data_IF_823082863387
#
_entry.id   IF_823082863387
#
_cell.length_a   1.000
_cell.length_b   1.000
_cell.length_c   1.000
_cell.angle_alpha   90.00
_cell.angle_beta   90.00
_cell.angle_gamma   90.00
#
_symmetry.space_group_name_H-M   'P 1'
#
loop_
_entity.id
_entity.type
_entity.pdbx_description
1 polymer ?
#
# COMPACT_ATOMS: atom_id res chain seq x y z
N UNK A 1 6.28 17.29 -13.43
CA UNK A 1 6.23 17.75 -12.05
C UNK A 1 7.68 18.05 -11.20
N UNK A 2 7.45 18.90 -10.24
CA UNK A 2 8.52 18.76 -9.78
C UNK A 2 8.07 18.31 -8.32
N UNK A 3 8.90 16.97 -8.06
CA UNK A 3 8.83 16.34 -7.19
C UNK A 3 9.62 16.93 -5.37
N UNK A 4 9.61 17.68 -5.16
CA UNK A 4 10.70 18.16 -4.36
C UNK A 4 10.98 17.48 -2.80
N UNK A 5 10.39 16.60 -2.47
CA UNK A 5 11.20 15.91 -1.25
C UNK A 5 10.62 14.46 -1.57
N UNK A 6 11.74 13.71 -1.13
CA UNK A 6 11.99 12.36 -1.55
C UNK A 6 10.96 11.75 0.20
N UNK A 7 10.63 10.72 -0.08
CA UNK A 7 9.69 10.13 1.62
C UNK A 7 10.08 8.83 1.35
N UNK A 8 10.28 8.22 0.67
CA UNK A 8 11.12 6.66 0.99
C UNK A 8 12.64 7.03 -0.02
N UNK A 9 14.10 6.41 0.79
CA UNK A 9 14.46 6.02 0.17
C UNK A 9 15.33 4.92 0.68
N UNK A 10 15.95 4.12 -0.90
CA UNK A 10 16.77 2.88 -1.16
C UNK A 10 17.47 2.53 -1.58
N UNK A 11 18.99 2.68 -0.69
CA UNK A 11 19.88 2.24 -1.64
C UNK A 11 20.68 0.70 -1.43
N UNK A 12 21.31 0.54 -2.14
CA UNK A 12 22.14 -0.98 -2.29
C UNK A 12 21.58 -1.76 -1.96
N UNK A 13 19.71 -2.19 -1.93
CA UNK A 13 18.97 -2.96 -0.56
C UNK A 13 19.59 -4.75 -1.12
N UNK A 14 19.77 -5.52 -0.56
CA UNK A 14 20.14 -6.47 -0.73
C UNK A 14 19.73 -7.96 0.16
N UNK A 15 18.78 -8.98 -0.80
CA UNK A 15 17.81 -9.49 0.56
C UNK A 15 18.29 -11.31 0.52
N UNK A 16 18.65 -12.29 0.93
CA UNK A 16 18.86 -13.25 0.79
C UNK A 16 17.91 -14.25 1.85
N UNK A 17 16.90 -14.99 1.32
CA UNK A 17 16.72 -16.45 1.98
C UNK A 17 17.53 -17.31 2.27
N UNK A 18 18.58 -17.77 3.11
CA UNK A 18 19.18 -18.23 3.25
C UNK A 18 20.26 -18.37 2.67
N UNK A 19 20.52 -19.17 1.38
CA UNK A 19 21.85 -19.15 0.48
C UNK A 19 21.06 -18.71 -1.26
N UNK A 20 19.99 -18.10 -1.00
CA UNK A 20 19.14 -17.65 -2.21
C UNK A 20 19.15 -16.14 -2.18
N UNK A 21 19.70 -15.71 -3.21
CA UNK A 21 19.80 -14.25 -3.28
C UNK A 21 18.24 -13.88 -4.43
N UNK A 22 17.57 -12.85 -3.15
CA UNK A 22 16.13 -12.21 -3.80
C UNK A 22 16.00 -11.12 -4.54
N UNK A 23 16.91 -10.35 -3.70
CA UNK A 23 16.53 -8.46 -4.36
C UNK A 23 18.36 -8.77 -3.96
N UNK A 24 18.64 -8.22 -5.57
CA UNK A 24 20.35 -7.88 -5.78
C UNK A 24 20.70 -6.33 -5.95
N UNK A 25 21.22 -5.59 -5.08
CA UNK A 25 21.47 -3.86 -5.31
C UNK A 25 20.27 -3.01 -5.74
N UNK A 26 19.17 -3.54 -5.09
CA UNK A 26 18.11 -2.44 -5.20
C UNK A 26 18.21 -0.72 -5.03
N UNK A 27 18.19 -0.17 -5.71
CA UNK A 27 18.13 1.41 -5.55
C UNK A 27 17.12 2.01 -5.89
N UNK A 28 16.20 2.70 -5.33
CA UNK A 28 15.04 3.29 -5.16
C UNK A 28 14.73 4.86 -4.70
N UNK A 29 14.10 5.70 -5.22
CA UNK A 29 13.43 7.27 -4.42
C UNK A 29 12.33 7.42 -4.70
N UNK A 30 11.46 7.55 -3.77
CA UNK A 30 9.84 8.26 -4.23
C UNK A 30 9.93 9.11 -3.52
N UNK A 31 9.21 10.09 -4.65
CA UNK A 31 8.76 11.19 -3.68
C UNK A 31 7.06 11.59 -3.52
N UNK A 32 6.84 12.42 -2.58
CA UNK A 32 5.51 13.03 -2.29
C UNK A 32 4.83 13.09 -3.16
N UNK A 33 3.31 12.12 -3.53
CA UNK A 33 2.11 12.40 -4.39
C UNK A 33 3.52 11.67 -5.48
N UNK A 34 4.06 10.97 -5.37
CA UNK A 34 4.75 10.20 -6.51
C UNK A 34 3.77 8.82 -6.59
N UNK A 35 3.28 8.27 -7.78
CA UNK A 35 3.27 6.86 -7.92
C UNK A 35 4.23 6.28 -9.35
N UNK A 36 5.21 5.09 -8.14
CA UNK A 36 5.85 4.46 -9.03
C UNK A 36 5.38 2.69 -9.24
N UNK A 37 5.53 2.75 -10.11
CA UNK A 37 4.98 1.24 -10.72
C UNK A 37 6.33 0.41 -10.47
N UNK A 38 6.19 -0.85 -10.55
CA UNK A 38 7.40 -2.04 -10.76
C UNK A 38 6.59 -3.04 -10.89
N UNK A 39 7.13 -3.54 -12.32
CA UNK A 39 6.39 -4.23 -12.84
C UNK A 39 7.72 -5.49 -12.82
N UNK A 40 7.26 -7.22 -12.96
CA UNK A 40 8.49 -8.23 -13.39
C UNK A 40 7.42 -9.50 -13.34
N UNK A 41 8.42 -10.24 -13.62
CA UNK A 41 7.88 -11.77 -13.81
C UNK A 41 7.83 -12.18 -12.31
N UNK A 42 6.62 -13.15 -11.80
CA UNK A 42 6.31 -13.95 -10.84
C UNK A 42 7.71 -14.48 -10.22
N UNK A 43 8.10 -14.08 -9.25
CA UNK A 43 9.16 -14.62 -8.26
C UNK A 43 10.18 -13.95 -8.62
N UNK A 44 10.20 -12.48 -9.34
CA UNK A 44 11.36 -11.69 -9.51
C UNK A 44 11.66 -11.07 -8.17
N UNK A 45 11.06 -10.98 -6.98
CA UNK A 45 11.09 -10.19 -5.55
C UNK A 45 10.32 -8.66 -5.70
N UNK A 46 9.19 -9.10 -6.25
CA UNK A 46 8.49 -7.59 -5.58
C UNK A 46 7.91 -7.44 -4.49
N UNK A 47 6.98 -8.52 -4.24
CA UNK A 47 6.30 -8.51 -2.66
C UNK A 47 7.15 -8.38 -1.88
N UNK A 48 8.48 -9.18 -1.98
CA UNK A 48 9.67 -9.13 -0.96
C UNK A 48 10.33 -7.47 -0.63
N UNK A 49 10.38 -6.99 -1.55
CA UNK A 49 10.58 -5.43 -1.62
C UNK A 49 9.47 -4.96 -0.75
N UNK A 50 8.39 -4.70 -1.41
CA UNK A 50 7.33 -4.45 -0.06
C UNK A 50 7.33 -4.97 0.97
N UNK A 51 7.50 -6.25 1.48
CA UNK A 51 7.78 -6.64 2.65
C UNK A 51 9.18 -6.45 3.66
N UNK A 52 10.06 -5.89 2.71
CA UNK A 52 11.06 -5.23 3.16
C UNK A 52 10.78 -3.70 4.06
N UNK A 53 10.11 -2.96 3.25
CA UNK A 53 9.70 -1.79 3.37
C UNK A 53 9.18 -1.94 4.64
N UNK A 54 7.81 -2.92 4.90
CA UNK A 54 6.80 -3.11 5.84
C UNK A 54 7.90 -3.75 7.01
N UNK A 55 8.84 -4.21 6.89
CA UNK A 55 9.62 -5.30 7.84
C UNK A 55 9.26 -6.22 8.27
N UNK A 56 8.25 -7.02 7.21
CA UNK A 56 7.53 -7.95 7.42
C UNK A 56 8.55 -9.16 6.53
N UNK A 57 9.85 -9.29 6.71
CA UNK A 57 10.59 -10.09 6.34
C UNK A 57 10.58 -11.05 7.34
N UNK A 58 10.80 -13.10 6.78
CA UNK A 58 11.09 -14.07 8.00
C UNK A 58 12.58 -13.65 8.43
N UNK A 59 12.26 -14.05 9.96
CA UNK A 59 13.29 -14.08 10.75
C UNK A 59 15.08 -14.51 10.49
N UNK A 60 14.88 -15.36 9.60
CA UNK A 60 16.37 -15.84 9.30
C UNK A 60 16.79 -14.87 7.42
N UNK A 61 16.08 -14.05 7.90
CA UNK A 61 16.75 -12.92 6.62
C UNK A 61 17.95 -12.22 6.25
N UNK A 62 18.96 -12.82 5.81
CA UNK A 62 20.00 -11.22 5.13
C UNK A 62 19.62 -10.35 4.52
N UNK A 63 20.15 -9.23 5.37
CA UNK A 63 19.93 -7.83 4.40
C UNK A 63 20.91 -7.12 4.95
N UNK A 64 21.11 -6.18 3.29
CA UNK A 64 22.07 -5.16 3.53
C UNK A 64 21.42 -4.35 2.63
N UNK A 65 22.17 -3.12 2.76
CA UNK A 65 21.86 -1.50 2.43
C UNK A 65 20.88 -0.99 3.52
N UNK A 66 20.15 0.08 2.40
CA UNK A 66 19.30 1.05 3.99
C UNK A 66 18.29 1.44 3.29
N UNK A 67 17.45 1.31 4.07
CA UNK A 67 15.74 1.87 3.51
C UNK A 67 15.32 2.84 4.57
N UNK A 68 15.73 3.93 4.45
CA UNK A 68 14.94 4.96 4.76
C UNK A 68 13.61 5.69 4.26
N UNK A 69 12.62 6.24 5.47
CA UNK A 69 11.28 6.78 5.56
C UNK A 69 11.50 7.86 5.85
N UNK A 70 11.29 8.87 5.25
CA UNK A 70 11.08 10.61 5.72
C UNK A 70 12.47 10.70 6.92
N UNK A 71 13.26 10.48 6.34
CA UNK A 71 14.81 10.26 6.61
C UNK A 71 15.13 9.50 8.00
N UNK A 72 14.27 8.49 8.15
CA UNK A 72 14.41 7.73 9.42
C UNK A 72 14.61 6.41 8.95
N UNK A 73 15.59 5.98 9.54
CA UNK A 73 15.74 4.21 9.02
C UNK A 73 15.20 3.49 9.60
N UNK A 74 14.03 2.69 8.40
CA UNK A 74 13.52 1.27 8.60
C UNK A 74 14.19 0.58 9.49
N UNK A 75 15.23 -0.25 8.84
CA UNK A 75 16.15 -1.34 9.21
C UNK A 75 16.61 -1.25 10.68
N UNK A 76 16.74 0.05 11.40
CA UNK A 76 17.43 0.63 12.56
C UNK A 76 15.56 0.16 14.04
N UNK A 77 13.96 0.01 13.18
CA UNK A 77 13.24 0.48 13.77
C UNK A 77 13.15 -0.78 14.80
N UNK A 78 12.71 -1.00 15.75
CA UNK A 78 12.24 -2.00 16.89
C UNK A 78 10.56 -2.34 16.48
N UNK A 79 10.33 -2.90 17.13
CA UNK A 79 8.76 -3.82 16.72
C UNK A 79 7.96 -2.79 16.92
N UNK A 80 7.71 -2.21 17.99
CA UNK A 80 6.73 -1.30 18.74
C UNK A 80 6.78 0.11 17.75
N UNK A 81 7.92 0.53 16.86
CA UNK A 81 7.78 1.84 16.05
C UNK A 81 7.22 1.61 14.38
N UNK A 82 7.49 0.00 14.36
CA UNK A 82 7.07 -0.83 13.11
C UNK A 82 5.69 -0.62 13.51
N UNK A 83 4.98 -1.51 14.51
CA UNK A 83 3.56 -1.45 14.94
C UNK A 83 2.70 0.27 14.67
N UNK A 84 3.19 1.40 15.06
CA UNK A 84 3.15 2.65 14.84
C UNK A 84 3.03 2.88 13.49
N UNK A 85 3.78 3.19 12.55
CA UNK A 85 4.77 3.26 10.95
C UNK A 85 3.94 3.04 10.39
N UNK A 86 2.81 1.16 10.47
CA UNK A 86 2.48 0.66 9.36
C UNK A 86 0.34 1.08 9.93
N UNK A 87 -0.26 1.44 9.14
CA UNK A 87 -1.41 2.20 8.90
C UNK A 87 -1.38 3.37 9.37
N UNK A 88 -1.08 4.22 9.98
CA UNK A 88 -0.36 5.67 10.14
C UNK A 88 0.25 6.15 8.88
N UNK A 89 1.48 5.43 8.78
CA UNK A 89 2.82 6.61 8.01
C UNK A 89 2.41 5.43 6.15
N UNK A 90 2.44 4.49 7.08
CA UNK A 90 2.81 3.65 5.36
C UNK A 90 1.65 2.34 5.82
N UNK A 91 0.78 2.50 4.50
CA UNK A 91 -0.74 1.33 4.47
C UNK A 91 0.27 0.68 3.25
N UNK A 92 -0.66 -0.56 3.54
CA UNK A 92 -0.12 -1.80 2.57
C UNK A 92 -1.65 -2.67 2.04
N UNK A 93 -1.66 -2.59 0.95
CA UNK A 93 -2.83 -3.13 -0.41
C UNK A 93 -2.39 -4.50 -0.48
N UNK A 94 -2.93 -5.80 0.16
CA UNK A 94 -2.14 -6.84 -0.67
C UNK A 94 -3.30 -7.11 -1.51
N UNK A 95 -2.62 -8.00 -2.14
CA UNK A 95 -3.54 -8.72 -3.66
C UNK A 95 -4.59 -9.73 -2.69
N UNK A 96 -5.89 -9.12 -3.50
CA UNK A 96 -7.37 -9.87 -2.21
C UNK A 96 -7.88 -9.46 -1.18
N UNK A 97 -7.84 -7.91 -1.45
CA UNK A 97 -8.24 -7.25 -0.14
C UNK A 97 -8.93 -7.49 0.81
N UNK A 98 -10.41 -8.25 0.16
CA UNK A 98 -11.39 -8.98 1.25
C UNK A 98 -10.87 -9.70 1.90
N UNK A 99 -9.79 -10.53 1.56
CA UNK A 99 -9.52 -12.19 2.46
C UNK A 99 -8.56 -11.52 4.26
N UNK A 100 -8.33 -10.18 3.85
CA UNK A 100 -7.76 -9.40 4.98
C UNK A 100 -9.48 -9.17 6.04
N UNK A 101 -10.31 -8.72 5.86
CA UNK A 101 -11.47 -8.81 6.57
C UNK A 101 -11.83 -9.94 7.65
N UNK A 102 -12.04 -9.62 8.96
CA UNK A 102 -12.65 -10.59 9.43
C UNK A 102 -14.23 -11.31 8.88
N UNK A 103 -14.16 -11.88 8.51
CA UNK A 103 -16.05 -12.11 7.62
C UNK A 103 -16.94 -12.21 9.05
N UNK A 104 -16.96 -12.17 10.11
CA UNK A 104 -17.78 -12.37 11.12
C UNK A 104 -18.30 -11.12 12.04
N UNK A 105 -17.70 -10.15 11.91
CA UNK A 105 -17.43 -8.44 11.84
C UNK A 105 -18.32 -7.80 11.05
N UNK A 106 -18.73 -6.69 11.76
CA UNK A 106 -19.13 -5.49 10.49
C UNK A 106 -17.57 -4.70 10.14
N UNK A 107 -17.85 -4.15 8.99
CA UNK A 107 -16.68 -3.59 8.47
C UNK A 107 -16.49 -1.93 9.37
N UNK A 108 -17.60 -2.01 10.05
CA UNK A 108 -17.40 -0.97 10.95
C UNK A 108 -16.29 -0.99 12.40
N UNK A 109 -16.96 -1.70 13.18
CA UNK A 109 -16.09 -2.29 14.10
C UNK A 109 -14.80 -2.55 13.74
N UNK A 110 -14.54 -3.11 12.80
CA UNK A 110 -12.82 -3.18 12.18
C UNK A 110 -12.18 -2.09 11.84
N UNK A 111 -13.11 -0.96 11.12
CA UNK A 111 -12.31 0.03 11.05
C UNK A 111 -12.16 1.34 12.57
N UNK A 112 -13.27 0.72 13.30
CA UNK A 112 -13.01 1.16 14.41
C UNK A 112 -11.91 0.87 15.20
N UNK A 113 -11.94 -0.03 15.62
CA UNK A 113 -10.81 -1.18 15.78
C UNK A 113 -9.05 -0.63 15.58
N UNK A 114 -8.94 -0.42 14.11
CA UNK A 114 -7.79 0.48 13.34
C UNK A 114 -7.43 1.46 13.92
N UNK A 115 -8.59 2.51 14.05
CA UNK A 115 -8.51 3.42 14.90
C UNK A 115 -7.73 3.44 16.11
N UNK A 116 -8.27 2.42 17.29
CA UNK A 116 -7.93 1.99 18.37
C UNK A 116 -6.77 1.83 18.36
N UNK A 117 -6.40 0.97 17.53
CA UNK A 117 -4.96 0.43 17.76
C UNK A 117 -3.83 1.57 17.42
N UNK A 118 -4.26 2.63 17.03
CA UNK A 118 -3.50 3.30 16.66
C UNK A 118 -3.38 4.57 17.66
N UNK A 119 -4.31 4.49 18.28
CA UNK A 119 -4.70 5.30 19.60
C UNK A 119 -5.39 6.72 18.83
N UNK A 120 -6.24 6.45 17.86
CA UNK A 120 -7.47 7.03 17.41
C UNK A 120 -6.71 8.17 16.90
N UNK A 121 -5.60 8.20 16.19
CA UNK A 121 -4.73 9.79 15.94
C UNK A 121 -5.69 10.65 15.21
N UNK A 122 -6.56 10.52 14.58
CA UNK A 122 -7.81 11.74 13.70
C UNK A 122 -8.34 12.14 15.13
N UNK A 123 -8.55 11.76 16.54
CA UNK A 123 -9.10 12.22 17.30
C UNK A 123 -10.66 12.37 17.18
N UNK A 124 -11.39 11.52 16.43
CA UNK A 124 -12.69 11.46 15.88
C UNK A 124 -13.51 11.02 17.62
N UNK A 125 -14.74 11.26 17.67
CA UNK A 125 -15.69 10.64 18.10
C UNK A 125 -16.89 9.82 17.29
N UNK A 126 -17.40 8.90 18.19
CA UNK A 126 -18.12 7.83 17.74
C UNK A 126 -18.90 8.46 16.28
N UNK A 127 -19.47 9.50 17.10
CA UNK A 127 -20.74 10.36 15.50
C UNK A 127 -19.62 10.81 14.47
N UNK A 128 -18.63 11.72 14.67
CA UNK A 128 -17.75 12.21 13.51
C UNK A 128 -16.70 10.54 13.02
N UNK A 129 -17.04 9.77 13.46
CA UNK A 129 -16.51 8.50 13.13
C UNK A 129 -17.18 8.04 11.51
N UNK A 130 -18.77 8.00 12.25
CA UNK A 130 -19.46 7.62 10.98
C UNK A 130 -19.48 8.41 9.51
N UNK A 131 -19.47 9.97 10.25
CA UNK A 131 -19.63 10.90 9.09
C UNK A 131 -18.19 10.89 8.39
N UNK A 132 -16.95 10.23 8.75
CA UNK A 132 -15.52 10.00 7.96
C UNK A 132 -15.88 8.91 7.30
N UNK A 133 -16.00 8.13 8.02
CA UNK A 133 -16.37 6.48 7.16
C UNK A 133 -17.21 6.87 5.59
N UNK A 134 -18.20 7.55 5.90
CA UNK A 134 -19.78 7.64 5.13
C UNK A 134 -18.66 8.76 3.60
N UNK A 135 -17.89 9.69 4.24
CA UNK A 135 -17.30 10.90 2.93
C UNK A 135 -16.07 9.84 2.73
N UNK A 136 -15.52 9.19 3.43
CA UNK A 136 -14.38 8.78 2.79
C UNK A 136 -14.52 7.27 1.70
N UNK A 137 -16.36 6.45 2.15
CA UNK A 137 -16.63 5.57 1.66
C UNK A 137 -17.19 5.97 -0.10
N UNK A 138 -17.59 7.07 0.07
CA UNK A 138 -18.08 8.20 -1.04
C UNK A 138 -16.78 8.34 -2.44
N UNK A 139 -15.82 8.78 -1.78
CA UNK A 139 -14.80 8.57 -2.46
C UNK A 139 -14.23 7.31 -2.95
N UNK A 140 -14.43 6.25 -2.89
CA UNK A 140 -14.21 5.29 -3.68
C UNK A 140 -15.49 4.58 -4.58
N UNK A 141 -16.95 5.37 -4.17
CA UNK A 141 -18.04 5.04 -4.21
C UNK A 141 -18.48 3.24 -4.37
N UNK A 142 -18.28 3.43 -2.67
CA UNK A 142 -19.16 2.61 -1.69
C UNK A 142 -20.06 3.51 -1.60
N UNK A 143 -20.90 2.43 -0.87
CA UNK A 143 -22.22 3.17 0.05
C UNK A 143 -22.19 3.55 1.11
N UNK A 144 -22.42 4.58 1.51
CA UNK A 144 -21.97 5.53 2.83
C UNK A 144 -22.48 4.57 4.21
N UNK A 145 -23.32 3.76 4.03
CA UNK A 145 -23.61 3.21 5.18
C UNK A 145 -23.04 1.56 5.12
N UNK A 146 -21.48 1.66 4.45
CA UNK A 146 -20.56 0.57 4.33
C UNK A 146 -20.11 -0.08 5.81
N UNK A 147 -20.00 1.00 6.84
CA UNK A 147 -19.50 0.38 8.39
C UNK A 147 -20.86 -0.76 8.85
N UNK A 148 -22.11 -0.88 8.14
CA UNK A 148 -22.99 -1.40 8.61
C UNK A 148 -22.90 -3.22 8.02
N UNK A 149 -22.18 -3.23 6.57
CA UNK A 149 -21.44 -4.06 6.17
C UNK A 149 -20.95 -5.59 6.47
N UNK A 150 -21.39 -7.00 6.38
CA UNK A 150 -19.89 -7.82 6.90
C UNK A 150 -19.63 -7.99 5.83
N UNK A 151 -18.39 -8.37 5.45
CA UNK A 151 -17.16 -8.81 4.52
C UNK A 151 -17.56 -9.51 3.38
N UNK A 152 -18.38 -10.72 3.39
CA UNK A 152 -19.18 -11.66 2.68
C UNK A 152 -20.16 -11.15 1.97
N UNK A 153 -21.07 -9.85 2.17
CA UNK A 153 -21.81 -9.17 1.68
C UNK A 153 -21.52 -8.61 0.59
N UNK A 154 -19.96 -7.60 0.55
CA UNK A 154 -19.43 -6.96 -0.72
C UNK A 154 -19.13 -8.01 -1.83
N UNK A 155 -19.39 -7.20 -2.87
CA UNK A 155 -18.85 -7.98 -4.35
C UNK A 155 -17.59 -7.85 -4.77
N UNK A 156 -16.92 -8.51 -5.23
CA UNK A 156 -15.44 -8.00 -5.25
C UNK A 156 -14.62 -6.93 -5.55
N UNK A 157 -15.73 -6.24 -6.38
CA UNK A 157 -15.23 -4.94 -6.88
C UNK A 157 -15.62 -3.90 -5.44
N UNK A 158 -16.17 -4.36 -4.97
CA UNK A 158 -16.23 -3.29 -3.22
C UNK A 158 -15.59 -3.74 -2.52
N UNK A 159 -15.25 -5.32 -2.41
CA UNK A 159 -14.09 -5.50 -1.28
C UNK A 159 -13.14 -5.31 -1.86
N UNK A 160 -12.26 -5.04 -3.06
CA UNK A 160 -11.27 -4.12 -2.97
C UNK A 160 -11.57 -2.57 -2.92
N UNK A 161 -12.19 -1.93 -3.26
CA UNK A 161 -12.18 -0.37 -2.83
C UNK A 161 -12.67 -0.40 -1.57
N UNK A 162 -13.16 -1.32 -0.43
CA UNK A 162 -13.48 -1.47 0.50
C UNK A 162 -11.47 -1.09 1.73
N UNK A 163 -10.85 -2.16 0.63
CA UNK A 163 -9.54 -2.44 0.86
C UNK A 163 -8.66 -0.96 0.74
N UNK A 164 -8.90 -0.40 0.07
CA UNK A 164 -8.45 1.07 -0.48
C UNK A 164 -9.10 2.11 0.66
N UNK A 165 -10.62 1.70 1.03
CA UNK A 165 -10.44 2.85 2.37
C UNK A 165 -10.09 2.37 3.93
N UNK A 166 -9.73 1.47 3.76
CA UNK A 166 -8.73 0.22 5.17
C UNK A 166 -7.40 1.22 5.10
N UNK A 167 -6.77 1.04 4.00
CA UNK A 167 -5.76 2.04 3.45
C UNK A 167 -5.53 2.95 3.37
N UNK A 168 -6.43 3.95 3.15
CA UNK A 168 -6.49 5.78 3.35
C UNK A 168 -7.21 5.79 4.74
N UNK A 169 -7.86 4.79 5.36
CA UNK A 169 -8.30 5.71 7.27
C UNK A 169 -7.25 5.91 8.07
N UNK A 170 -6.19 5.91 8.02
CA UNK A 170 -5.40 7.17 8.95
C UNK A 170 -4.29 7.91 7.91
N UNK A 171 -5.06 8.34 6.97
CA UNK A 171 -4.22 9.09 5.88
C UNK A 171 -2.42 8.92 5.72
N UNK A 172 -2.05 7.84 5.57
CA UNK A 172 -0.74 7.43 4.91
C UNK A 172 -0.43 8.66 3.98
N UNK A 173 1.19 8.56 4.32
CA UNK A 173 2.40 8.98 3.30
C UNK A 173 2.29 8.12 2.15
N UNK A 174 2.44 7.02 2.51
CA UNK A 174 3.01 5.52 1.41
C UNK A 174 1.84 4.47 1.35
N UNK A 175 1.35 4.32 0.07
CA UNK A 175 0.96 3.08 0.02
C UNK A 175 1.18 2.22 -0.65
N UNK A 176 1.64 0.96 -0.06
CA UNK A 176 2.16 -0.42 -0.68
C UNK A 176 1.31 -0.54 -1.47
N UNK A 177 0.77 -0.97 -3.02
CA UNK A 177 -0.26 -2.05 -3.62
C UNK A 177 0.40 -2.90 -4.03
N UNK A 178 -0.03 -4.26 -3.69
CA UNK A 178 0.45 -5.37 -4.11
C UNK A 178 -0.44 -6.42 -4.97
N UNK A 179 -0.12 -6.11 -6.83
CA UNK A 179 -1.73 -6.47 -7.35
C UNK A 179 -3.29 -6.38 -7.19
N UNK A 180 -3.00 -4.86 -7.28
CA UNK A 180 -4.25 -5.07 -6.29
C UNK A 180 -5.37 -4.33 -7.25
N UNK A 181 -5.56 -5.20 -8.61
CA UNK A 181 -6.27 -5.30 -9.55
C UNK A 181 -6.51 -6.75 -9.91
N UNK A 182 -5.84 -7.87 -9.56
CA UNK A 182 -5.77 -9.43 -10.01
C UNK A 182 -6.84 -9.78 -9.73
N UNK A 183 -8.00 -9.49 -9.40
CA UNK A 183 -9.32 -10.00 -8.99
C UNK A 183 -10.56 -9.42 -9.41
N UNK A 184 -10.50 -8.40 -10.40
CA UNK A 184 -11.31 -7.44 -10.37
C UNK A 184 -11.62 -7.13 -11.99
N UNK A 185 -13.00 -6.91 -12.27
CA UNK A 185 -13.33 -6.53 -13.60
C UNK A 185 -12.58 -5.83 -14.48
N UNK A 186 -12.74 -4.93 -15.36
CA UNK A 186 -12.06 -4.06 -16.03
C UNK A 186 -12.75 -2.85 -15.73
N UNK A 187 -14.02 -2.49 -15.46
CA UNK A 187 -14.55 -1.52 -14.73
C UNK A 187 -14.06 -1.07 -13.21
N UNK A 188 -14.00 -2.23 -12.59
CA UNK A 188 -13.87 -2.47 -11.60
C UNK A 188 -12.17 -1.83 -11.73
N UNK A 189 -11.23 -2.22 -12.70
CA UNK A 189 -9.81 -1.68 -12.55
C UNK A 189 -9.69 -0.57 -12.61
N UNK A 190 -10.39 0.05 -13.56
CA UNK A 190 -10.34 1.41 -14.11
C UNK A 190 -11.12 2.52 -12.72
N UNK A 191 -11.46 2.20 -12.04
CA UNK A 191 -12.23 2.82 -11.04
C UNK A 191 -11.34 2.97 -10.00
N UNK A 192 -10.29 2.10 -9.82
CA UNK A 192 -9.83 1.66 -8.84
C UNK A 192 -8.68 2.69 -9.11
N UNK A 193 -7.64 2.54 -10.38
CA UNK A 193 -6.57 3.45 -11.26
C UNK A 193 -6.73 4.78 -10.90
N UNK A 194 -8.14 5.42 -10.89
CA UNK A 194 -8.69 6.80 -10.76
C UNK A 194 -8.94 6.87 -9.55
N UNK A 195 -9.10 5.94 -8.25
CA UNK A 195 -8.85 6.25 -7.30
C UNK A 195 -7.27 6.40 -6.48
N UNK A 196 -6.49 5.81 -7.32
CA UNK A 196 -4.63 5.68 -7.28
C UNK A 196 -4.39 6.99 -7.74
N UNK A 197 -4.55 7.42 -8.60
CA UNK A 197 -4.11 9.02 -9.20
C UNK A 197 -5.52 10.12 -8.52
N UNK A 198 -6.68 10.10 -8.04
CA UNK A 198 -6.91 11.07 -7.13
C UNK A 198 -6.28 11.21 -5.31
N UNK A 199 -5.89 9.86 -4.89
CA UNK A 199 -5.33 10.08 -3.73
C UNK A 199 -3.69 10.87 -3.61
N UNK A 200 -2.56 10.19 -4.71
CA UNK A 200 -1.79 10.66 -5.05
C UNK A 200 -1.36 12.46 -5.26
N UNK A 201 -2.26 12.48 -6.13
CA UNK A 201 -2.19 14.20 -6.90
C UNK A 201 -3.38 15.08 -5.68
N UNK A 202 -4.24 14.58 -4.81
CA UNK A 202 -5.37 15.70 -4.23
C UNK A 202 -4.61 15.29 -2.70
N UNK A 203 -4.84 14.10 -2.45
CA UNK A 203 -4.25 13.86 -1.12
C UNK A 203 -2.59 13.71 -0.77
N UNK A 204 -1.94 13.88 -1.79
CA UNK A 204 -0.07 14.23 -1.93
C UNK A 204 -0.01 12.85 -1.51
N UNK A 205 -0.57 11.68 -1.44
CA UNK A 205 -0.41 10.23 -0.98
C UNK A 205 0.72 9.42 -2.44
N UNK A 206 1.80 9.30 -1.53
CA UNK A 206 3.03 8.42 -2.51
C UNK A 206 2.32 6.81 -2.72
N UNK A 207 2.64 6.14 -4.05
CA UNK A 207 2.14 4.49 -4.11
C UNK A 207 3.64 4.10 -5.03
N UNK A 208 3.64 3.08 -4.32
CA UNK A 208 4.08 1.91 -4.88
C UNK A 208 3.58 0.68 -5.49
N UNK A 209 2.78 0.91 -6.57
CA UNK A 209 2.48 -0.18 -7.63
C UNK A 209 3.29 -1.09 -8.05
N UNK A 210 3.03 -2.16 -7.14
CA UNK A 210 3.54 -3.60 -8.20
C UNK A 210 2.37 -4.34 -8.63
N UNK A 211 2.66 -4.49 -10.04
CA UNK A 211 1.72 -4.94 -11.07
C UNK A 211 2.42 -5.80 -12.20
N UNK A 212 1.48 -6.49 -12.83
CA UNK A 212 1.25 -7.17 -14.47
C UNK A 212 0.97 -6.53 -15.16
N UNK A 213 -0.04 -5.55 -14.94
CA UNK A 213 -1.60 -5.01 -15.62
C UNK A 213 -0.88 -3.78 -16.06
N UNK A 214 -0.33 -3.92 -17.70
CA UNK A 214 0.23 -2.77 -18.26
C UNK A 214 -0.84 -1.65 -18.72
N UNK A 215 -1.82 -1.62 -18.63
CA UNK A 215 -2.42 -0.34 -18.93
C UNK A 215 -3.22 0.34 -17.88
N UNK A 216 -3.53 -0.60 -16.52
CA UNK A 216 -3.34 0.11 -15.47
C UNK A 216 -1.61 1.01 -14.95
N UNK A 217 -0.84 0.50 -15.24
CA UNK A 217 0.44 1.42 -15.23
C UNK A 217 0.42 2.69 -16.29
N UNK A 218 0.11 1.99 -17.70
CA UNK A 218 0.11 3.20 -18.59
C UNK A 218 -0.83 4.27 -18.35
N UNK A 219 -1.79 4.24 -17.21
CA UNK A 219 -2.67 4.88 -17.14
C UNK A 219 -2.74 5.92 -15.74
N UNK A 220 -1.80 4.77 -14.67
CA UNK A 220 -1.68 5.47 -13.14
C UNK A 220 -0.72 6.35 -12.79
N UNK A 221 0.71 5.47 -12.95
CA UNK A 221 1.56 5.55 -12.77
C UNK A 221 2.78 6.64 -13.44
N UNK A 222 3.37 7.57 -12.80
CA UNK A 222 4.25 8.60 -12.66
C UNK A 222 5.57 8.13 -13.46
N UNK A 223 6.58 7.08 -12.83
CA UNK A 223 7.50 6.50 -13.37
C UNK A 223 7.27 4.90 -13.59
N UNK A 224 7.66 4.09 -14.36
CA UNK A 224 8.01 2.16 -14.45
C UNK A 224 9.33 2.02 -14.18
N UNK A 225 9.25 1.07 -13.17
CA UNK A 225 10.14 0.19 -13.33
C UNK A 225 10.41 -1.32 -13.42
N UNK A 226 11.31 -2.19 -13.87
CA UNK A 226 10.84 -3.76 -14.18
C UNK A 226 12.18 -4.14 -12.83
N UNK A 227 11.44 -5.15 -12.32
CA UNK A 227 12.56 -6.03 -11.59
C UNK A 227 12.56 -7.43 -12.00
N UNK A 228 14.27 -7.60 -12.61
CA UNK A 228 14.63 -8.51 -13.38
C UNK A 228 15.48 -9.58 -12.42
N UNK A 229 15.34 -10.76 -12.28
CA UNK A 229 16.62 -11.47 -11.81
C UNK A 229 16.95 -10.55 -10.14
N UNK A 230 16.11 -9.93 -9.76
CA UNK A 230 16.34 -8.91 -8.04
C UNK A 230 17.36 -7.52 -8.78
N UNK A 231 17.23 -7.16 -9.60
CA UNK A 231 17.66 -5.91 -10.06
C UNK A 231 16.51 -4.88 -10.76
N UNK A 232 16.52 -3.92 -10.03
CA UNK A 232 15.95 -2.65 -10.57
C UNK A 232 16.47 -2.07 -12.25
N UNK A 233 15.69 -2.43 -12.93
CA UNK A 233 15.78 -1.43 -14.44
C UNK A 233 14.61 0.07 -14.74
N UNK A 234 15.38 0.93 -14.80
CA UNK A 234 14.18 2.00 -15.42
C UNK A 234 13.86 1.41 -16.98
N UNK A 235 12.37 1.62 -17.11
CA UNK A 235 11.86 1.46 -18.69
C UNK A 235 11.79 2.83 -19.00
N UNK A 236 12.69 2.51 -20.35
CA UNK A 236 12.64 4.11 -21.20
C UNK A 236 11.37 4.07 -21.58
#
# INVERSE_FOLDING_TARGET
MNFNDEILTIEHLQIKYGTRSILKDISLSIHAGEIVAVMGKSGSGKSTLLRAIMGLLPTKTSIAGTINFQGESLLALNKTKYQKLRGEEIACLWQNAIDTFCPWRTLGEQFSEILKAHANPLKLTAEEFDNYIAKLAASFKLPANISSYYPTALSGGMGARAGFLVAMLLKPALILADEPTAALDTVSSLQLANNLRTMSKENNVSVILVTHDKALVNYTADRLLTLVDGRLIEAD
#
